data_IF_165931752634
#
_entry.id   IF_165931752634
#
_cell.length_a   1.000
_cell.length_b   1.000
_cell.length_c   1.000
_cell.angle_alpha   90.00
_cell.angle_beta   90.00
_cell.angle_gamma   90.00
#
_symmetry.space_group_name_H-M   'P 1'
#
loop_
_entity.id
_entity.type
_entity.pdbx_description
1 polymer ?
#
# COMPACT_ATOMS: atom_id res chain seq x y z
N UNK A 1 -35.94 24.21 -5.56
CA UNK A 1 -34.53 23.82 -5.62
C UNK A 1 -33.19 24.01 -4.93
N UNK A 2 -32.61 22.91 -4.29
CA UNK A 2 -31.81 22.72 -3.55
C UNK A 2 -30.48 22.94 -3.84
N UNK A 3 -29.49 24.18 -3.88
CA UNK A 3 -28.47 23.91 -4.56
C UNK A 3 -27.45 22.32 -4.02
N UNK A 4 -26.68 22.30 -5.18
CA UNK A 4 -25.71 21.02 -4.37
C UNK A 4 -24.65 21.37 -3.41
N UNK A 5 -24.15 21.13 -2.29
CA UNK A 5 -23.40 21.14 -0.80
C UNK A 5 -22.05 20.94 -1.97
N UNK A 6 -21.10 21.97 -2.09
CA UNK A 6 -19.83 21.98 -2.28
C UNK A 6 -19.19 20.96 -1.62
N UNK A 7 -18.66 19.83 -1.79
CA UNK A 7 -17.52 19.05 -0.98
C UNK A 7 -16.34 19.76 -0.94
N UNK A 8 -16.13 20.82 0.26
CA UNK A 8 -15.25 21.07 0.83
C UNK A 8 -13.71 20.44 0.40
N UNK A 9 -13.32 20.45 -0.60
CA UNK A 9 -11.81 19.62 -0.88
C UNK A 9 -10.95 20.28 0.51
N UNK A 10 -10.73 19.88 1.48
CA UNK A 10 -9.56 20.61 2.45
C UNK A 10 -8.27 21.05 1.51
N UNK A 11 -7.56 21.75 1.47
CA UNK A 11 -6.93 22.18 0.31
C UNK A 11 -5.26 21.89 1.09
N UNK A 12 -4.75 21.14 1.38
CA UNK A 12 -3.81 20.90 2.02
C UNK A 12 -2.50 21.66 1.78
N UNK A 13 -2.32 21.84 2.86
CA UNK A 13 -1.39 23.04 2.36
C UNK A 13 0.07 22.40 1.72
N UNK A 14 1.16 22.69 1.32
CA UNK A 14 2.36 22.35 0.75
C UNK A 14 2.74 21.90 2.06
N UNK A 15 3.20 22.48 3.17
CA UNK A 15 3.62 22.05 4.01
C UNK A 15 3.30 21.01 5.28
N UNK A 16 1.85 20.49 5.04
CA UNK A 16 0.95 19.11 4.99
C UNK A 16 1.63 18.26 4.60
N UNK A 17 1.40 18.55 3.26
CA UNK A 17 2.03 17.65 2.17
C UNK A 17 3.17 16.94 2.13
N UNK A 18 3.95 17.38 3.35
CA UNK A 18 5.37 16.88 3.66
C UNK A 18 5.12 15.99 5.08
N UNK A 19 4.32 15.90 5.64
CA UNK A 19 4.41 15.38 7.40
C UNK A 19 3.35 14.20 6.92
N UNK A 20 4.24 13.42 6.49
CA UNK A 20 3.14 11.73 6.43
C UNK A 20 3.05 11.56 8.22
N UNK A 21 1.93 11.00 8.11
CA UNK A 21 1.19 10.57 9.52
C UNK A 21 1.46 9.72 9.83
N UNK A 22 1.01 9.22 10.77
CA UNK A 22 1.57 7.73 11.78
C UNK A 22 0.35 6.88 11.30
N UNK A 23 -1.19 7.44 10.64
CA UNK A 23 -2.05 6.55 9.84
C UNK A 23 -1.65 5.58 8.70
N UNK A 24 -0.54 7.17 7.68
CA UNK A 24 -0.53 6.55 6.67
C UNK A 24 1.21 5.62 6.80
N UNK A 25 1.57 5.71 7.07
CA UNK A 25 2.82 4.67 7.86
C UNK A 25 2.24 3.27 8.10
N UNK A 26 1.03 3.46 9.01
CA UNK A 26 0.62 2.23 9.74
C UNK A 26 -0.08 1.69 8.50
N UNK A 27 -0.88 2.08 7.65
CA UNK A 27 -1.67 1.01 6.08
C UNK A 27 0.01 1.12 5.30
N UNK A 28 0.88 0.50 5.28
CA UNK A 28 2.37 0.49 4.64
C UNK A 28 2.67 -1.08 5.72
N UNK A 29 2.37 -0.60 6.77
CA UNK A 29 3.14 -1.93 7.85
C UNK A 29 1.92 -2.89 7.99
N UNK A 30 0.81 -2.74 8.40
CA UNK A 30 -0.52 -3.33 8.85
C UNK A 30 -0.41 -4.18 7.70
N UNK A 31 -0.87 -5.37 7.71
CA UNK A 31 -1.11 -6.86 6.79
C UNK A 31 -2.84 -6.57 6.21
N UNK A 32 -2.72 -7.17 5.44
CA UNK A 32 -4.72 -7.60 5.13
C UNK A 32 -5.30 -8.52 6.50
N UNK A 33 -4.16 -9.55 6.13
CA UNK A 33 -4.85 -11.02 7.05
C UNK A 33 -5.26 -10.14 8.45
N UNK A 34 -4.10 -9.08 9.43
CA UNK A 34 -4.55 -8.80 10.73
C UNK A 34 -5.54 -7.77 11.06
N UNK A 35 -6.14 -7.66 9.81
CA UNK A 35 -7.43 -6.66 10.26
C UNK A 35 -8.86 -7.58 9.26
N UNK A 36 -8.47 -8.31 8.40
CA UNK A 36 -10.19 -9.20 7.77
C UNK A 36 -10.61 -9.28 8.46
N UNK A 37 -12.05 -9.85 7.95
CA UNK A 37 -12.76 -10.68 8.49
C UNK A 37 -12.69 -11.98 7.99
N UNK A 38 -12.10 -12.75 8.81
CA UNK A 38 -11.89 -14.61 8.85
C UNK A 38 -13.11 -15.27 8.16
N UNK A 39 -13.15 -16.61 7.60
CA UNK A 39 -14.24 -16.97 7.54
C UNK A 39 -15.77 -16.28 7.62
N UNK A 40 -15.96 -15.05 6.51
CA UNK A 40 -17.30 -14.75 6.17
C UNK A 40 -18.38 -15.60 6.05
N UNK A 41 -19.50 -15.00 6.13
CA UNK A 41 -20.60 -15.60 6.17
C UNK A 41 -20.91 -15.66 4.12
N UNK A 42 -21.07 -16.72 3.83
CA UNK A 42 -21.25 -17.07 2.39
C UNK A 42 -23.00 -17.36 2.05
N UNK A 43 -23.18 -16.98 0.50
CA UNK A 43 -24.55 -17.17 0.03
C UNK A 43 -24.51 -18.08 -0.80
N UNK A 44 -25.28 -19.33 -0.90
CA UNK A 44 -24.91 -20.17 -2.57
C UNK A 44 -26.00 -19.11 -3.97
N UNK A 45 -25.67 -19.60 -4.83
CA UNK A 45 -26.15 -18.75 -6.14
C UNK A 45 -27.59 -18.88 -6.49
N UNK A 46 -27.98 -20.35 -6.40
CA UNK A 46 -29.52 -20.25 -6.51
C UNK A 46 -30.72 -19.75 -5.51
N UNK A 47 -29.83 -19.55 -4.17
CA UNK A 47 -30.56 -18.67 -2.70
C UNK A 47 -31.31 -17.45 -3.84
N UNK A 48 -32.72 -17.77 -2.98
CA UNK A 48 -33.72 -16.44 -3.34
C UNK A 48 -32.90 -14.97 -3.02
N UNK A 49 -33.03 -14.25 -3.20
CA UNK A 49 -32.81 -12.75 -3.36
C UNK A 49 -33.29 -12.77 -1.99
N UNK A 50 -35.17 -12.64 -1.39
CA UNK A 50 -35.38 -12.84 0.14
C UNK A 50 -34.81 -13.48 1.36
N UNK A 51 -34.37 -14.75 1.25
CA UNK A 51 -33.38 -15.40 2.02
C UNK A 51 -32.19 -14.73 2.18
N UNK A 52 -31.24 -14.16 1.40
CA UNK A 52 -30.38 -13.01 1.65
C UNK A 52 -30.78 -11.56 1.97
N UNK A 53 -31.64 -10.97 1.52
CA UNK A 53 -32.13 -10.17 2.45
C UNK A 53 -32.27 -10.53 3.80
N UNK A 54 -32.96 -11.35 4.36
CA UNK A 54 -33.06 -11.81 5.93
C UNK A 54 -31.78 -12.37 6.86
N UNK A 55 -31.17 -12.74 6.07
CA UNK A 55 -29.61 -12.84 6.41
C UNK A 55 -28.98 -11.50 7.01
N UNK A 56 -28.67 -10.73 5.56
CA UNK A 56 -28.37 -9.59 6.12
C UNK A 56 -29.07 -8.70 7.18
N UNK A 57 -30.15 -8.77 7.34
CA UNK A 57 -30.67 -7.96 8.64
C UNK A 57 -30.31 -9.05 9.82
N UNK A 58 -30.22 -10.02 9.60
CA UNK A 58 -30.29 -10.45 11.10
C UNK A 58 -28.35 -10.73 11.33
N UNK A 59 -27.75 -11.00 10.26
CA UNK A 59 -26.26 -10.73 10.85
C UNK A 59 -25.59 -9.73 10.51
N UNK A 60 -26.29 -8.48 10.63
CA UNK A 60 -26.09 -7.16 10.29
C UNK A 60 -24.89 -6.85 9.31
N UNK A 61 -25.05 -7.84 8.30
CA UNK A 61 -23.84 -7.69 7.31
C UNK A 61 -24.55 -7.29 6.01
N UNK A 62 -23.99 -6.37 5.18
CA UNK A 62 -24.15 -5.18 4.41
C UNK A 62 -23.43 -6.05 2.65
N UNK A 63 -23.28 -7.26 2.91
CA UNK A 63 -22.90 -8.26 1.49
C UNK A 63 -22.09 -9.39 2.22
N UNK A 64 -21.90 -10.37 1.30
CA UNK A 64 -21.40 -11.54 1.23
C UNK A 64 -21.01 -12.11 0.20
N UNK A 65 -20.00 -12.70 0.19
CA UNK A 65 -19.43 -13.73 -1.18
C UNK A 65 -20.39 -14.99 -1.44
N UNK A 66 -20.18 -14.97 -2.73
CA UNK A 66 -21.53 -16.25 -3.23
C UNK A 66 -20.58 -17.16 -3.74
N UNK A 67 -20.96 -18.88 -3.18
CA UNK A 67 -20.01 -20.00 -3.19
C UNK A 67 -21.03 -20.99 -3.69
N UNK A 68 -20.63 -21.52 -4.89
CA UNK A 68 -21.21 -22.85 -5.81
C UNK A 68 -20.71 -24.29 -5.42
N UNK A 69 -21.12 -24.50 -4.04
CA UNK A 69 -20.88 -25.53 -3.34
C UNK A 69 -19.78 -25.00 -2.47
N UNK A 70 -18.90 -25.82 -1.66
CA UNK A 70 -17.73 -25.62 -0.65
C UNK A 70 -17.05 -24.68 -0.71
N UNK A 71 -16.28 -24.25 -2.02
CA UNK A 71 -15.04 -23.68 -2.25
C UNK A 71 -14.88 -22.93 -3.56
N UNK A 72 -16.17 -22.76 -4.11
CA UNK A 72 -16.14 -22.27 -5.60
C UNK A 72 -16.46 -20.93 -5.41
N UNK A 73 -15.71 -20.00 -5.24
CA UNK A 73 -16.38 -18.38 -5.35
C UNK A 73 -16.60 -17.69 -6.38
N UNK A 74 -17.96 -17.22 -6.57
CA UNK A 74 -18.58 -17.38 -8.14
C UNK A 74 -19.24 -15.51 -8.54
N UNK A 75 -19.60 -15.07 -6.85
CA UNK A 75 -19.14 -13.58 -7.24
C UNK A 75 -19.63 -13.12 -5.81
N UNK A 76 -20.54 -11.74 -5.76
CA UNK A 76 -20.44 -10.86 -4.31
C UNK A 76 -21.82 -10.42 -4.39
N UNK A 77 -22.95 -10.54 -3.88
CA UNK A 77 -23.65 -9.93 -3.26
C UNK A 77 -23.60 -8.69 -1.95
N UNK A 78 -23.93 -7.53 -2.43
CA UNK A 78 -24.14 -6.47 -1.86
C UNK A 78 -25.72 -5.84 -1.37
N UNK A 79 -25.35 -4.76 -0.08
CA UNK A 79 -26.99 -3.92 -0.61
C UNK A 79 -27.50 -3.27 -1.41
N UNK A 80 -26.27 -2.39 -2.38
CA UNK A 80 -26.45 -2.19 -3.25
C UNK A 80 -27.79 -3.19 -4.59
N UNK A 81 -27.06 -4.46 -4.72
CA UNK A 81 -27.87 -5.57 -5.20
C UNK A 81 -29.08 -5.63 -4.71
N UNK A 82 -29.62 -5.80 -3.39
CA UNK A 82 -30.66 -5.85 -2.88
C UNK A 82 -31.71 -4.56 -3.26
N UNK A 83 -31.10 -3.34 -2.84
CA UNK A 83 -32.26 -2.08 -3.27
C UNK A 83 -32.39 -2.29 -4.60
N UNK A 84 -31.29 -2.95 -5.89
CA UNK A 84 -31.68 -3.12 -7.40
C UNK A 84 -33.06 -4.33 -7.19
N UNK A 85 -32.45 -5.22 -6.93
CA UNK A 85 -34.23 -5.90 -6.60
C UNK A 85 -35.31 -5.91 -6.10
N UNK A 86 -34.76 -4.84 -5.07
CA UNK A 86 -36.36 -4.15 -4.83
C UNK A 86 -36.83 -3.72 -5.35
N UNK A 87 -36.04 -2.47 -6.01
CA UNK A 87 -36.97 -1.22 -6.73
C UNK A 87 -37.45 -2.05 -8.06
N UNK A 88 -37.08 -3.43 -8.39
CA UNK A 88 -37.53 -4.59 -9.19
C UNK A 88 -38.56 -5.33 -8.96
N UNK A 89 -39.16 -5.58 -7.89
CA UNK A 89 -40.20 -6.14 -7.06
C UNK A 89 -39.50 -7.80 -7.16
N UNK A 90 -38.85 -8.07 -7.29
CA UNK A 90 -37.73 -9.22 -7.56
C UNK A 90 -37.34 -10.17 -6.49
N UNK A 91 -37.81 -10.30 -5.70
CA UNK A 91 -37.56 -11.02 -4.25
C UNK A 91 -37.17 -12.32 -4.40
N UNK A 92 -38.10 -12.87 -5.68
CA UNK A 92 -38.09 -14.67 -6.08
C UNK A 92 -36.77 -14.83 -6.76
N UNK A 93 -36.15 -13.59 -7.02
CA UNK A 93 -35.36 -14.48 -8.32
C UNK A 93 -33.80 -14.47 -7.66
N UNK A 94 -32.95 -15.40 -8.09
CA UNK A 94 -32.20 -16.26 -7.81
C UNK A 94 -30.50 -14.55 -7.60
N UNK A 95 -29.90 -14.65 -6.60
CA UNK A 95 -28.91 -14.61 -6.05
C UNK A 95 -27.61 -14.28 -7.55
N UNK A 96 -27.72 -15.50 -8.48
CA UNK A 96 -26.83 -14.99 -9.85
C UNK A 96 -26.97 -14.13 -10.78
N UNK A 97 -28.80 -13.60 -10.37
CA UNK A 97 -28.97 -12.78 -11.41
C UNK A 97 -28.69 -11.25 -11.33
N UNK A 98 -28.21 -11.43 -9.78
CA UNK A 98 -28.18 -9.90 -8.97
C UNK A 98 -26.63 -9.74 -9.04
N UNK A 99 -26.00 -10.94 -8.25
CA UNK A 99 -24.40 -10.84 -7.78
C UNK A 99 -23.91 -10.21 -9.14
N UNK A 100 -22.95 -9.38 -8.53
CA UNK A 100 -21.45 -9.14 -9.18
C UNK A 100 -20.45 -9.93 -9.30
N UNK A 101 -20.48 -10.26 -10.58
CA UNK A 101 -19.09 -11.67 -10.78
C UNK A 101 -17.89 -10.92 -11.28
N UNK A 102 -17.84 -9.74 -11.58
CA UNK A 102 -16.21 -9.37 -11.88
C UNK A 102 -15.64 -9.31 -9.71
N UNK A 103 -15.26 -9.85 -9.70
CA UNK A 103 -14.48 -9.91 -7.44
C UNK A 103 -13.38 -9.22 -8.21
N UNK A 104 -13.07 -7.88 -7.23
CA UNK A 104 -12.14 -7.53 -7.21
C UNK A 104 -11.40 -7.99 -5.03
N UNK A 105 -10.15 -8.48 -6.10
CA UNK A 105 -9.28 -9.38 -4.87
C UNK A 105 -8.42 -8.77 -4.18
N UNK A 106 -7.49 -9.05 -3.32
CA UNK A 106 -6.53 -8.70 -2.89
C UNK A 106 -5.76 -10.06 -1.62
N UNK A 107 -4.56 -10.07 -1.43
CA UNK A 107 -3.73 -10.88 -1.30
C UNK A 107 -3.36 -11.07 0.18
N UNK A 108 -3.91 -11.84 0.80
CA UNK A 108 -3.69 -12.13 2.30
C UNK A 108 -2.60 -11.46 3.29
N UNK A 109 -1.51 -11.23 2.26
CA UNK A 109 -0.27 -10.57 3.05
C UNK A 109 -0.07 -9.28 2.25
N UNK A 110 -0.78 -8.78 1.21
CA UNK A 110 -0.68 -7.35 1.06
C UNK A 110 -0.77 -6.79 2.29
N UNK A 111 0.05 -5.31 2.34
CA UNK A 111 0.00 -4.16 3.10
C UNK A 111 -1.63 -3.64 3.13
N UNK A 112 -2.20 -3.28 4.22
CA UNK A 112 -3.32 -1.90 3.99
C UNK A 112 -3.26 -1.17 2.99
N UNK A 113 -2.24 -0.64 2.73
CA UNK A 113 -2.05 0.76 1.53
C UNK A 113 -2.92 0.29 0.08
N UNK A 114 -2.48 -1.12 -0.17
CA UNK A 114 -2.85 -1.66 -1.05
C UNK A 114 -4.16 -1.98 -1.72
N UNK A 115 -5.28 -1.92 -0.62
CA UNK A 115 -6.39 -2.76 -0.19
C UNK A 115 -6.65 -0.75 -0.47
N UNK A 116 -6.10 0.38 0.63
CA UNK A 116 -6.76 1.37 0.05
C UNK A 116 -6.53 2.23 -1.13
N UNK A 117 -5.68 1.64 -1.99
CA UNK A 117 -5.46 1.53 -3.36
C UNK A 117 -6.56 1.39 -4.40
N UNK A 118 -6.97 0.27 -3.91
CA UNK A 118 -7.82 -0.79 -4.67
C UNK A 118 -9.38 0.27 -4.57
N UNK A 119 -9.61 0.11 -3.27
CA UNK A 119 -10.88 0.97 -2.74
C UNK A 119 -10.81 2.79 -3.59
N UNK A 120 -9.85 3.26 -3.75
CA UNK A 120 -10.10 4.63 -4.46
C UNK A 120 -9.87 3.99 -6.29
N UNK A 121 -9.24 3.21 -6.51
CA UNK A 121 -9.17 2.76 -8.11
C UNK A 121 -10.48 2.44 -8.35
N UNK A 122 -11.58 1.56 -7.10
CA UNK A 122 -12.73 0.87 -7.87
C UNK A 122 -13.65 1.70 -7.23
N UNK A 123 -15.06 1.41 -6.99
CA UNK A 123 -16.01 1.93 -6.37
C UNK A 123 -16.34 0.47 -5.46
N UNK A 124 -15.73 -0.06 -5.16
CA UNK A 124 -16.34 -1.53 -4.52
C UNK A 124 -16.17 -0.90 -3.25
N UNK A 125 -16.89 -1.19 -2.14
CA UNK A 125 -17.03 -1.77 -0.53
C UNK A 125 -16.49 -2.54 -0.20
N UNK A 126 -16.15 -3.60 -0.79
CA UNK A 126 -15.33 -4.83 0.34
C UNK A 126 -14.33 -5.39 -0.91
N UNK A 127 -13.18 -6.25 -0.63
CA UNK A 127 -12.23 -6.51 -1.62
C UNK A 127 -12.47 -8.31 -0.80
N UNK A 128 -12.24 -9.13 -1.73
CA UNK A 128 -11.64 -10.47 -1.15
C UNK A 128 -10.61 -10.94 -0.96
N UNK A 129 -10.43 -11.54 -0.13
CA UNK A 129 -9.28 -12.01 0.35
C UNK A 129 -8.63 -13.42 0.06
N UNK A 130 -7.71 -13.55 -0.93
CA UNK A 130 -7.15 -14.75 -1.35
C UNK A 130 -6.04 -15.19 -0.72
N UNK A 131 -5.07 -16.29 -0.88
CA UNK A 131 -4.53 -16.59 -0.34
C UNK A 131 -3.49 -16.47 -1.84
N UNK A 132 -2.00 -17.59 -1.85
CA UNK A 132 -0.94 -17.55 -3.18
C UNK A 132 -1.90 -18.54 -4.25
N UNK A 133 -2.75 -19.31 -3.24
CA UNK A 133 -3.47 -20.67 -4.70
C UNK A 133 -4.80 -19.99 -5.42
N UNK A 134 -5.07 -18.37 -5.27
CA UNK A 134 -6.51 -17.70 -5.40
C UNK A 134 -7.17 -18.28 -4.88
N UNK A 135 -7.24 -18.67 -3.89
CA UNK A 135 -8.47 -19.24 -2.91
C UNK A 135 -8.69 -18.51 -2.30
N UNK A 136 -10.07 -18.15 -1.57
CA UNK A 136 -11.01 -17.43 -1.09
C UNK A 136 -10.58 -17.96 0.55
N UNK A 137 -9.97 -16.62 1.18
CA UNK A 137 -9.93 -16.81 3.01
C UNK A 137 -10.16 -15.64 3.75
N UNK A 138 -10.90 -14.98 2.60
CA UNK A 138 -11.80 -13.42 4.00
C UNK A 138 -11.75 -12.88 3.12
N UNK A 139 -12.74 -11.80 3.72
CA UNK A 139 -13.09 -10.30 3.27
C UNK A 139 -12.65 -9.12 3.67
N UNK A 140 -12.31 -7.87 3.28
CA UNK A 140 -11.57 -6.52 3.80
C UNK A 140 -12.56 -5.83 3.79
N UNK A 141 -13.34 -4.63 4.84
CA UNK A 141 -14.21 -3.62 4.20
C UNK A 141 -13.39 -2.10 4.47
N UNK A 142 -13.96 -1.11 4.38
CA UNK A 142 -13.30 0.22 5.08
C UNK A 142 -13.63 0.22 6.16
N UNK A 143 -14.27 -0.37 6.58
CA UNK A 143 -14.53 -0.43 8.00
C UNK A 143 -14.01 -0.95 8.81
N UNK A 144 -13.82 -2.07 8.38
CA UNK A 144 -12.66 -3.28 8.80
C UNK A 144 -10.74 -2.98 8.93
N UNK A 145 -10.57 -1.62 8.11
CA UNK A 145 -9.13 -0.93 7.91
C UNK A 145 -8.88 0.10 8.66
N UNK A 146 -10.27 1.03 8.95
CA UNK A 146 -10.66 1.82 10.01
C UNK A 146 -10.54 1.01 11.49
N UNK A 147 -11.17 0.10 11.39
CA UNK A 147 -10.85 -0.58 13.09
C UNK A 147 -9.72 -0.92 13.44
N UNK A 148 -9.31 -1.39 12.25
CA UNK A 148 -7.06 -2.01 12.67
C UNK A 148 -6.16 -0.87 12.78
N UNK A 149 -6.29 -0.11 11.86
CA UNK A 149 -5.98 1.17 12.17
C UNK A 149 -5.78 1.76 13.59
N UNK A 150 -7.36 2.32 13.78
CA UNK A 150 -7.29 2.70 15.52
C UNK A 150 -6.67 1.86 16.42
N UNK A 151 -7.11 0.37 16.40
CA UNK A 151 -6.37 -0.41 17.26
C UNK A 151 -4.92 -0.17 17.17
N UNK A 152 -4.19 -0.22 16.18
CA UNK A 152 -2.51 -0.42 16.33
C UNK A 152 -2.42 1.03 16.33
N UNK A 153 -2.97 2.58 16.08
CA UNK A 153 -2.41 3.76 17.14
C UNK A 153 -2.55 3.66 18.27
N UNK A 154 -3.57 2.61 19.38
CA UNK A 154 -3.50 2.33 20.71
C UNK A 154 -2.59 1.95 20.95
N UNK A 155 -2.17 0.63 20.37
CA UNK A 155 -0.93 -0.45 20.52
C UNK A 155 1.03 0.46 20.74
N UNK A 156 0.63 1.38 19.66
CA UNK A 156 1.93 2.77 19.38
C UNK A 156 2.19 3.06 20.47
N UNK A 157 0.96 3.87 21.37
CA UNK A 157 1.04 4.51 22.31
C UNK A 157 1.90 3.68 23.89
N UNK A 158 1.27 2.70 23.72
CA UNK A 158 1.85 1.80 24.63
C UNK A 158 3.68 1.02 24.44
N UNK A 159 4.21 1.06 23.27
CA UNK A 159 5.74 1.03 22.88
C UNK A 159 6.67 1.99 22.96
N UNK A 160 5.79 3.21 23.05
CA UNK A 160 6.78 4.23 23.04
C UNK A 160 7.49 4.62 24.48
N UNK A 161 6.71 4.46 25.33
CA UNK A 161 7.47 4.73 26.43
C UNK A 161 8.11 3.57 27.14
N UNK A 162 8.36 2.96 26.14
CA UNK A 162 9.21 1.79 26.66
C UNK A 162 11.01 1.81 25.82
N UNK A 163 11.02 2.86 24.60
CA UNK A 163 11.82 3.04 23.47
C UNK A 163 12.80 4.00 23.98
N UNK A 164 11.90 4.83 24.91
CA UNK A 164 13.00 6.08 25.20
C UNK A 164 14.03 5.92 26.11
N UNK A 165 14.61 4.31 26.53
CA UNK A 165 15.48 4.22 27.20
C UNK A 165 16.78 3.51 26.64
N UNK A 166 16.49 3.27 25.37
CA UNK A 166 18.24 2.88 24.41
C UNK A 166 17.66 3.88 22.63
N UNK A 167 18.31 4.85 22.44
CA UNK A 167 19.39 4.58 21.87
C UNK A 167 20.47 6.24 21.31
N UNK A 168 21.50 6.20 21.76
CA UNK A 168 22.65 6.88 21.37
C UNK A 168 23.78 6.04 21.37
N UNK A 169 24.73 5.69 20.81
CA UNK A 169 25.97 6.04 20.46
C UNK A 169 26.31 5.46 19.42
N UNK A 170 25.76 4.72 18.29
CA UNK A 170 26.48 4.07 17.16
C UNK A 170 27.91 5.09 16.06
N UNK A 171 27.32 5.78 15.73
CA UNK A 171 27.92 6.78 15.26
C UNK A 171 28.42 8.01 15.86
N UNK A 172 28.60 7.96 17.29
CA UNK A 172 29.29 9.04 18.41
C UNK A 172 30.67 8.37 18.87
N UNK A 173 30.68 7.15 18.51
CA UNK A 173 32.17 6.45 19.31
C UNK A 173 33.06 5.99 18.19
N UNK A 174 32.56 6.33 16.86
CA UNK A 174 33.99 6.31 15.65
C UNK A 174 34.42 7.65 15.24
N UNK A 175 35.75 7.82 15.58
CA UNK A 175 36.29 8.90 14.97
C UNK A 175 36.37 8.39 13.71
N UNK A 176 36.41 9.14 12.65
CA UNK A 176 36.27 9.20 10.85
C UNK A 176 35.73 10.25 10.24
N UNK A 177 36.65 10.80 9.26
CA UNK A 177 36.45 11.96 8.53
C UNK A 177 35.07 11.84 8.30
N UNK A 178 34.33 10.26 7.71
CA UNK A 178 33.19 9.97 7.30
C UNK A 178 32.85 8.65 7.80
N UNK A 179 32.01 8.68 8.31
CA UNK A 179 31.55 7.05 8.64
C UNK A 179 30.23 6.91 7.56
N UNK A 180 29.69 5.98 6.98
CA UNK A 180 28.65 5.30 6.87
C UNK A 180 28.44 4.16 6.74
N UNK A 181 26.86 3.48 7.16
CA UNK A 181 26.34 2.35 7.31
C UNK A 181 25.54 2.25 6.33
N UNK A 182 26.16 0.71 5.34
CA UNK A 182 25.52 0.34 4.14
C UNK A 182 24.63 -0.73 3.92
N UNK A 183 23.19 -0.72 4.18
CA UNK A 183 22.60 -1.76 4.18
C UNK A 183 22.20 -1.47 2.24
N UNK A 184 22.35 -3.23 1.93
CA UNK A 184 21.92 -3.97 0.98
C UNK A 184 20.77 -5.20 0.35
N UNK A 185 20.26 -5.27 -0.58
CA UNK A 185 19.23 -6.04 -0.53
C UNK A 185 19.15 -6.28 -1.95
N UNK A 186 18.76 -7.62 -2.32
CA UNK A 186 18.50 -7.99 -3.53
C UNK A 186 17.03 -8.09 -3.46
N UNK A 187 16.50 -7.83 -4.63
CA UNK A 187 15.15 -7.98 -4.85
C UNK A 187 14.61 -8.56 -5.89
N UNK A 188 13.63 -9.68 -5.80
CA UNK A 188 13.31 -10.71 -6.69
C UNK A 188 12.50 -10.27 -7.89
N UNK A 189 11.95 -10.35 -9.03
CA UNK A 189 11.10 -9.82 -9.55
C UNK A 189 9.68 -10.91 -9.03
N UNK A 190 8.68 -10.09 -9.72
CA UNK A 190 7.68 -11.13 -9.16
C UNK A 190 7.32 -11.61 -7.15
N UNK A 191 8.36 -11.33 -6.54
CA UNK A 191 8.23 -11.97 -5.25
C UNK A 191 7.12 -11.07 -4.36
N UNK A 192 5.91 -10.97 -4.38
CA UNK A 192 4.88 -10.10 -3.66
C UNK A 192 4.28 -10.62 -2.78
N UNK A 193 5.43 -11.82 -2.20
CA UNK A 193 5.10 -12.25 -0.88
C UNK A 193 5.92 -11.73 0.33
N UNK A 194 7.08 -11.65 -0.05
CA UNK A 194 8.14 -10.88 0.58
C UNK A 194 8.17 -9.53 0.48
N UNK A 195 7.27 -8.84 -0.25
CA UNK A 195 7.25 -7.42 -0.50
C UNK A 195 7.21 -6.73 0.42
N UNK A 196 8.30 -5.45 0.72
CA UNK A 196 8.32 -4.61 2.13
C UNK A 196 8.99 -4.73 2.96
N UNK A 197 9.80 -6.03 2.80
CA UNK A 197 10.37 -6.68 3.99
C UNK A 197 11.62 -5.35 3.95
N UNK A 198 12.63 -5.18 3.02
CA UNK A 198 13.50 -4.92 2.73
C UNK A 198 13.09 -3.00 3.33
N UNK A 199 11.89 -2.70 3.33
CA UNK A 199 11.21 -1.38 3.78
C UNK A 199 11.67 -1.29 5.27
N UNK A 200 10.34 -2.65 5.82
CA UNK A 200 10.35 -2.68 6.55
C UNK A 200 11.74 -3.14 8.11
N UNK A 201 13.07 -3.38 7.01
CA UNK A 201 13.94 -4.05 7.98
C UNK A 201 14.70 -2.58 7.93
N UNK A 202 15.15 -2.03 6.99
CA UNK A 202 15.89 -0.56 7.02
C UNK A 202 15.23 0.63 7.89
N UNK A 203 13.82 0.44 7.85
CA UNK A 203 13.08 1.38 8.80
C UNK A 203 13.40 0.79 10.56
N UNK A 204 13.46 0.10 10.54
CA UNK A 204 13.85 -0.28 12.02
C UNK A 204 15.12 -0.28 12.33
N UNK A 205 15.98 -0.31 11.67
CA UNK A 205 17.40 -0.18 11.55
C UNK A 205 17.49 1.29 11.33
N UNK A 206 17.00 2.64 11.00
CA UNK A 206 17.05 3.72 11.32
C UNK A 206 16.74 4.39 12.59
N UNK A 207 15.44 3.52 12.93
CA UNK A 207 14.82 3.88 14.08
C UNK A 207 15.81 3.71 15.23
N UNK A 208 16.63 2.42 15.17
CA UNK A 208 17.50 2.02 16.17
C UNK A 208 19.24 2.49 16.63
N UNK A 209 19.25 3.62 15.23
CA UNK A 209 20.51 3.94 14.57
C UNK A 209 20.21 5.72 15.16
N UNK A 210 18.37 6.08 16.05
CA UNK A 210 18.22 7.47 16.77
C UNK A 210 17.95 8.42 15.54
N UNK A 211 17.31 7.67 14.28
CA UNK A 211 16.89 8.67 13.16
C UNK A 211 15.21 8.92 13.76
N UNK A 212 15.33 10.61 13.62
CA UNK A 212 14.18 10.90 13.65
C UNK A 212 12.55 10.17 12.80
N UNK A 213 11.38 10.33 14.08
CA UNK A 213 10.26 8.96 13.62
C UNK A 213 9.86 9.53 12.41
N UNK A 214 9.80 10.95 12.08
CA UNK A 214 9.09 11.26 10.87
C UNK A 214 10.02 11.19 9.09
N UNK A 215 11.62 10.94 9.34
CA UNK A 215 12.85 10.68 8.56
C UNK A 215 12.73 9.11 8.20
N UNK A 216 12.32 8.42 9.60
CA UNK A 216 12.16 6.75 9.49
C UNK A 216 10.91 6.59 8.25
N UNK A 217 9.75 7.13 8.60
CA UNK A 217 8.36 7.45 8.11
C UNK A 217 8.53 7.17 6.52
N UNK A 218 9.36 8.55 6.16
CA UNK A 218 9.75 8.68 4.37
C UNK A 218 10.21 7.90 4.14
N UNK A 219 11.41 7.46 4.71
CA UNK A 219 12.32 6.77 4.15
C UNK A 219 11.56 5.06 3.96
N UNK A 220 10.88 4.71 5.03
CA UNK A 220 10.26 3.06 4.50
C UNK A 220 9.34 3.14 3.66
N UNK A 221 8.47 4.31 3.36
CA UNK A 221 7.36 4.68 2.24
C UNK A 221 8.21 4.39 0.79
N UNK A 222 9.09 5.68 0.90
CA UNK A 222 10.08 5.63 -0.05
C UNK A 222 10.47 4.10 -0.93
N UNK A 223 11.12 3.45 0.64
CA UNK A 223 12.02 2.27 -0.13
C UNK A 223 10.55 1.23 -0.07
N UNK A 224 9.63 1.52 0.35
CA UNK A 224 8.71 0.72 0.00
C UNK A 224 8.10 0.55 -2.06
N UNK A 225 7.77 1.45 -2.07
CA UNK A 225 7.06 1.85 -3.35
C UNK A 225 8.74 1.46 -4.46
N UNK A 226 9.78 1.79 -4.09
CA UNK A 226 10.94 1.30 -4.77
C UNK A 226 11.04 -0.01 -4.88
N UNK A 227 10.83 -0.45 -3.45
CA UNK A 227 11.31 -2.22 -3.62
C UNK A 227 10.06 -2.75 -4.54
N UNK A 228 8.82 -2.25 -4.32
CA UNK A 228 7.88 -2.79 -5.67
C UNK A 228 7.88 -2.49 -6.87
N UNK A 229 8.23 -1.64 -7.41
CA UNK A 229 8.65 -0.77 -8.68
C UNK A 229 9.60 -2.01 -9.23
N UNK A 230 10.34 -2.76 -8.14
CA UNK A 230 11.85 -3.57 -8.73
C UNK A 230 11.07 -4.73 -8.69
N UNK A 231 9.73 -5.41 -8.07
CA UNK A 231 8.93 -6.60 -8.13
C UNK A 231 8.43 -6.61 -9.25
N UNK A 232 7.68 -5.59 -9.67
CA UNK A 232 6.22 -5.50 -10.86
C UNK A 232 7.32 -5.10 -12.33
N UNK A 233 8.03 -3.70 -12.10
CA UNK A 233 8.82 -3.90 -13.86
C UNK A 233 9.56 -4.33 -14.34
N UNK A 234 10.79 -4.71 -13.18
CA UNK A 234 11.48 -5.63 -13.81
C UNK A 234 11.67 -6.98 -14.42
N UNK A 235 12.64 -7.67 -14.98
CA UNK A 235 12.77 -9.03 -15.46
C UNK A 235 13.41 -9.69 -14.75
N UNK A 236 15.03 -9.37 -14.03
CA UNK A 236 15.24 -10.08 -13.05
C UNK A 236 15.17 -9.69 -11.44
N UNK A 237 14.37 -8.72 -11.21
CA UNK A 237 14.67 -8.27 -10.25
C UNK A 237 15.85 -7.06 -10.26
N UNK A 238 16.28 -6.70 -8.64
CA UNK A 238 17.01 -5.12 -8.75
C UNK A 238 17.77 -5.64 -7.17
N UNK A 239 18.41 -4.49 -7.26
CA UNK A 239 19.24 -4.00 -5.80
C UNK A 239 18.61 -2.74 -5.04
N UNK A 240 18.66 -2.91 -4.00
CA UNK A 240 18.37 -1.76 -3.05
C UNK A 240 19.40 -1.32 -2.09
N UNK A 241 20.38 -0.15 -2.32
CA UNK A 241 21.20 0.06 -1.67
C UNK A 241 21.19 1.06 -1.13
N UNK A 242 21.42 1.36 0.46
CA UNK A 242 20.59 2.58 1.41
C UNK A 242 21.66 2.60 2.32
N UNK A 243 22.30 4.13 2.16
CA UNK A 243 23.43 4.63 2.36
C UNK A 243 23.34 5.54 3.67
N UNK A 244 23.18 5.30 4.88
CA UNK A 244 23.05 6.00 6.06
C UNK A 244 24.31 7.32 6.44
N UNK A 245 24.47 8.19 6.64
CA UNK A 245 25.37 9.48 7.01
C UNK A 245 25.00 10.29 8.10
N UNK A 246 25.41 10.55 9.05
CA UNK A 246 25.69 11.68 9.38
C UNK A 246 24.15 12.22 9.14
N UNK A 247 24.42 13.41 8.20
CA UNK A 247 23.83 14.45 7.92
C UNK A 247 22.77 14.00 6.76
N UNK A 248 22.58 13.10 6.03
CA UNK A 248 21.77 12.39 4.81
C UNK A 248 21.68 10.78 4.80
N UNK A 249 20.54 10.31 4.07
CA UNK A 249 19.87 9.53 3.95
C UNK A 249 20.43 9.05 2.14
N UNK A 250 20.88 8.32 1.71
CA UNK A 250 21.01 8.00 0.49
C UNK A 250 19.94 6.42 -0.41
N UNK A 251 19.28 6.69 -1.06
CA UNK A 251 18.73 5.21 -1.22
C UNK A 251 19.27 5.17 -3.03
N UNK A 252 19.95 4.33 -3.15
CA UNK A 252 19.62 3.72 -4.78
C UNK A 252 19.21 2.45 -5.28
N UNK A 253 18.37 2.66 -5.65
CA UNK A 253 17.28 1.31 -6.54
C UNK A 253 17.77 1.59 -8.17
N UNK A 254 18.19 -0.28 -8.52
CA UNK A 254 18.31 -0.30 -9.73
C UNK A 254 18.64 -1.74 -9.90
N UNK A 255 17.90 -1.80 -11.14
CA UNK A 255 18.06 -3.08 -12.31
C UNK A 255 18.75 -3.01 -13.69
N UNK A 256 18.81 -4.29 -14.05
CA UNK A 256 19.17 -4.37 -15.32
C UNK A 256 17.91 -4.74 -16.85
N UNK A 257 16.82 -4.67 -16.37
CA UNK A 257 15.97 -4.77 -16.90
C UNK A 257 15.30 -3.92 -18.15
N UNK A 258 14.10 -3.72 -18.81
CA UNK A 258 13.77 -3.20 -20.01
C UNK A 258 13.52 -1.60 -19.62
N UNK A 259 13.52 -1.01 -18.69
CA UNK A 259 13.93 0.31 -18.25
C UNK A 259 12.66 0.73 -18.86
N UNK A 260 12.67 2.43 -18.84
CA UNK A 260 11.48 3.20 -18.70
C UNK A 260 11.35 3.69 -20.40
N UNK A 261 10.52 3.95 -21.47
CA UNK A 261 10.53 4.50 -22.58
C UNK A 261 10.36 5.64 -22.34
N UNK A 262 9.39 6.24 -21.79
CA UNK A 262 9.19 7.79 -21.65
C UNK A 262 9.34 7.83 -19.87
N UNK A 263 10.41 8.81 -19.15
CA UNK A 263 10.01 8.87 -18.08
C UNK A 263 9.62 10.05 -17.68
N UNK A 264 9.15 10.87 -18.25
CA UNK A 264 8.34 11.86 -17.97
C UNK A 264 6.68 11.59 -18.20
N UNK A 265 6.55 10.68 -18.21
CA UNK A 265 4.99 9.88 -18.45
C UNK A 265 4.80 9.35 -17.14
N UNK A 266 5.79 8.36 -16.77
CA UNK A 266 6.16 7.58 -16.03
C UNK A 266 5.70 8.15 -14.42
N UNK A 267 6.31 9.47 -14.42
CA UNK A 267 6.08 10.19 -13.29
C UNK A 267 4.87 10.53 -12.86
N UNK A 268 3.85 10.50 -13.80
CA UNK A 268 2.24 11.03 -14.30
C UNK A 268 1.25 10.43 -13.12
N UNK A 269 0.30 10.75 -12.03
CA UNK A 269 -0.06 9.99 -11.50
C UNK A 269 -1.02 9.12 -12.08
N UNK A 270 -1.18 8.01 -12.02
CA UNK A 270 -1.94 7.06 -12.60
C UNK A 270 -1.97 6.34 -13.61
N UNK A 271 -0.04 6.64 -13.86
CA UNK A 271 0.47 6.03 -15.46
C UNK A 271 1.18 4.48 -14.63
N UNK A 272 1.17 3.46 -15.75
CA UNK A 272 1.92 2.57 -14.98
C UNK A 272 1.80 1.92 -16.45
N UNK A 273 2.94 0.87 -16.19
CA UNK A 273 3.54 -0.38 -17.29
C UNK A 273 3.19 -1.62 -16.90
N UNK A 274 2.38 -1.88 -15.49
CA UNK A 274 2.35 -3.33 -15.57
C UNK A 274 1.07 -3.50 -16.30
N UNK A 275 1.89 -5.44 -16.14
CA UNK A 275 0.40 -6.24 -16.90
C UNK A 275 -0.81 -5.91 -16.15
N UNK A 276 -2.08 -6.20 -17.24
CA UNK A 276 -3.14 -6.29 -16.65
C UNK A 276 -3.52 -7.87 -16.05
N UNK A 277 -2.54 -9.11 -15.70
CA UNK A 277 -2.54 -9.80 -14.07
C UNK A 277 -1.81 -9.12 -13.44
N UNK A 278 -1.28 -8.28 -13.34
CA UNK A 278 -0.50 -7.29 -12.31
C UNK A 278 -1.28 -6.69 -11.83
N UNK A 279 -2.54 -6.12 -12.64
CA UNK A 279 -3.61 -4.59 -12.48
C UNK A 279 -4.46 -5.71 -11.81
N UNK A 280 -4.91 -6.61 -12.05
CA UNK A 280 -5.88 -7.43 -11.55
C UNK A 280 -5.23 -7.95 -10.15
N UNK A 281 -4.44 -8.56 -9.93
CA UNK A 281 -3.54 -8.58 -8.26
C UNK A 281 -3.69 -7.44 -7.73
N UNK A 282 -3.91 -5.79 -8.46
CA UNK A 282 -4.14 -4.47 -8.13
C UNK A 282 -2.99 -3.53 -7.45
N UNK A 283 -1.33 -4.29 -7.70
CA UNK A 283 -0.44 -3.43 -7.93
C UNK A 283 -0.57 -2.71 -9.52
N UNK A 284 0.56 -1.79 -9.25
CA UNK A 284 0.20 -1.08 -10.56
C UNK A 284 -0.44 0.01 -10.93
N UNK A 285 -1.14 0.73 -9.95
CA UNK A 285 -2.04 2.02 -9.79
C UNK A 285 -1.33 2.77 -10.83
N UNK A 286 0.11 3.13 -10.71
CA UNK A 286 0.73 4.05 -10.94
C UNK A 286 1.22 5.38 -9.96
N UNK A 287 0.78 5.08 -8.92
CA UNK A 287 1.00 6.13 -7.53
C UNK A 287 2.76 6.10 -7.21
N UNK A 288 3.76 4.41 -7.65
CA UNK A 288 4.60 4.57 -6.59
C UNK A 288 5.62 5.71 -6.47
N UNK A 289 5.93 6.01 -8.11
CA UNK A 289 7.12 7.36 -8.17
C UNK A 289 6.73 8.62 -7.43
N UNK A 290 5.29 8.60 -7.74
CA UNK A 290 4.45 9.94 -6.95
C UNK A 290 4.89 9.76 -5.32
N UNK A 291 4.26 8.70 -4.61
CA UNK A 291 4.76 8.69 -3.62
C UNK A 291 5.90 8.84 -2.96
N UNK A 292 7.14 8.51 -3.61
CA UNK A 292 8.41 8.18 -3.82
C UNK A 292 9.22 10.00 -3.26
N UNK A 293 7.87 10.39 -4.35
CA UNK A 293 8.60 12.16 -4.78
C UNK A 293 8.47 13.04 -3.40
N UNK A 294 6.72 11.96 -2.79
CA UNK A 294 6.41 13.32 -1.65
C UNK A 294 7.19 12.92 -0.99
N UNK A 295 7.71 11.86 -0.62
CA UNK A 295 8.43 11.64 0.76
C UNK A 295 9.94 11.71 1.26
N UNK A 296 10.35 12.17 -0.37
CA UNK A 296 12.23 12.53 -0.16
C UNK A 296 11.94 13.80 -0.69
N UNK A 297 13.43 14.72 -0.21
CA UNK A 297 14.22 16.10 -0.70
C UNK A 297 14.74 15.91 -1.96
N UNK A 298 15.51 14.88 -2.30
CA UNK A 298 16.00 15.10 -3.75
C UNK A 298 15.40 13.45 -4.18
N UNK A 299 15.19 13.39 -5.58
CA UNK A 299 14.77 12.50 -6.46
C UNK A 299 15.80 12.03 -8.22
N UNK A 300 16.62 11.38 -8.23
CA UNK A 300 16.90 11.79 -9.31
C UNK A 300 16.69 10.50 -10.35
N UNK A 301 15.50 9.90 -11.43
CA UNK A 301 15.52 8.89 -11.78
C UNK A 301 16.00 8.78 -13.12
N UNK A 302 17.05 7.81 -13.73
CA UNK A 302 17.75 7.63 -14.83
C UNK A 302 17.57 5.69 -15.59
N UNK A 303 16.64 5.76 -16.56
CA UNK A 303 16.45 4.79 -17.25
C UNK A 303 16.78 5.11 -18.43
N UNK A 304 17.40 3.78 -19.41
CA UNK A 304 17.39 3.78 -20.60
C UNK A 304 17.23 2.38 -20.66
N UNK A 305 16.08 2.70 -22.08
CA UNK A 305 15.24 1.80 -22.69
C UNK A 305 15.87 0.53 -22.92
N UNK A 306 16.13 -0.62 -22.69
CA UNK A 306 16.36 -1.99 -22.85
C UNK A 306 17.50 -2.38 -21.83
N UNK A 307 18.57 -1.39 -21.01
CA UNK A 307 19.23 -1.52 -20.41
C UNK A 307 19.14 -1.33 -18.60
N UNK A 308 17.85 -1.20 -18.42
CA UNK A 308 17.46 -0.97 -16.81
C UNK A 308 17.41 0.61 -16.36
N UNK A 309 16.85 0.50 -14.98
CA UNK A 309 16.38 1.78 -14.74
C UNK A 309 17.26 2.11 -13.08
N UNK A 310 17.68 3.48 -12.88
CA UNK A 310 18.53 3.44 -11.69
C UNK A 310 17.68 4.68 -11.24
N UNK A 311 17.35 4.55 -9.61
CA UNK A 311 16.67 5.58 -9.08
C UNK A 311 17.04 6.12 -7.68
N UNK A 312 17.79 7.23 -7.61
CA UNK A 312 18.79 7.71 -6.46
C UNK A 312 17.49 8.40 -5.87
N UNK A 313 17.67 8.70 -4.55
CA UNK A 313 16.83 9.15 -3.88
C UNK A 313 17.79 10.07 -2.24
N UNK A 314 17.23 10.96 -2.28
CA UNK A 314 18.33 11.52 -0.72
C UNK A 314 17.14 12.35 -0.19
N UNK A 315 17.43 12.09 1.50
CA UNK A 315 16.99 12.33 2.69
C UNK A 315 17.82 12.97 3.14
N UNK A 316 17.76 14.38 3.99
CA UNK A 316 18.73 15.09 4.79
C UNK A 316 17.68 14.81 5.89
N UNK A 317 18.69 14.98 6.91
CA UNK A 317 18.42 14.76 8.44
C UNK A 317 18.39 16.19 9.53
N UNK A 318 19.30 17.13 8.42
CA UNK A 318 18.90 18.31 9.31
C UNK A 318 18.95 19.30 8.06
N UNK A 319 18.17 20.45 8.51
CA UNK A 319 17.99 21.49 7.91
C UNK A 319 19.21 21.95 6.93
N UNK A 320 20.42 22.20 7.86
CA UNK A 320 21.55 23.30 6.91
C UNK A 320 22.02 22.02 5.89
N UNK A 321 21.85 21.15 5.76
CA UNK A 321 21.94 20.52 3.96
C UNK A 321 21.33 20.63 3.19
N UNK A 322 20.19 21.13 3.43
CA UNK A 322 19.84 21.30 2.55
C UNK A 322 20.05 23.10 1.83
N UNK A 323 20.53 23.54 2.62
CA UNK A 323 21.16 25.29 2.04
C UNK A 323 22.31 24.87 1.36
N UNK A 324 23.16 23.84 2.13
CA UNK A 324 24.51 24.37 1.59
C UNK A 324 24.54 23.60 -0.14
N UNK A 325 23.71 22.55 -0.47
CA UNK A 325 23.82 22.33 -1.92
C UNK A 325 22.87 23.24 -2.96
N UNK A 326 21.70 23.96 -2.55
CA UNK A 326 21.60 25.10 -2.99
C UNK A 326 22.23 26.01 -3.83
N UNK A 327 23.53 26.46 -2.90
CA UNK A 327 24.10 27.25 -3.38
C UNK A 327 25.42 26.27 -4.52
N UNK A 328 25.56 25.53 -4.62
CA UNK A 328 26.61 25.16 -5.68
C UNK A 328 26.07 24.45 -6.98
N UNK A 329 24.42 24.77 -6.89
CA UNK A 329 23.83 24.13 -8.20
C UNK A 329 23.62 25.59 -9.21
#
# INVERSE_FOLDING_TARGET
MASPTQKRTRIITDQEAENISRVEELAYEIKVNEVMTKDPITLAPNMHMREALEIFRQKRISGAPILAGKDNLVGILSIEDLIRCLMNTDLEASINEYMTTKLATIYYNDPLVEALKKFVATNFGRLIVVDQDQKMVGIITKGDINTGLLKALEYDYQEEEVRKYRASHLFEDIESDRTSLILRYNIKQGDFTTGGQASSNIKRALVRLGAPKQIARRCGIAIYEAEMNLIIHTTEGGVIRVEIESNQITIDTYDYGPGIKDVEQAMKPGFSTASESVREMGFGAGMGLVNISRCVDQMKLESVWGKGTRLRIRIFLDDRSKESEENES
#
